data_IF_783064474775
#
_entry.id   IF_783064474775
#
_cell.length_a   1.000
_cell.length_b   1.000
_cell.length_c   1.000
_cell.angle_alpha   90.00
_cell.angle_beta   90.00
_cell.angle_gamma   90.00
#
_symmetry.space_group_name_H-M   'P 1'
#
loop_
_entity.id
_entity.type
_entity.pdbx_description
1 polymer ?
#
# COMPACT_ATOMS: atom_id res chain seq x y z
N UNK A 1 -15.81 -12.90 11.93
CA UNK A 1 -14.79 -12.81 13.12
C UNK A 1 -14.48 -14.22 13.56
N UNK A 2 -13.23 -15.12 13.06
CA UNK A 2 -12.83 -16.25 13.51
C UNK A 2 -12.28 -15.79 14.91
N UNK A 3 -11.80 -17.41 15.15
CA UNK A 3 -11.00 -17.31 16.77
C UNK A 3 -9.75 -16.33 17.27
N UNK A 4 -8.74 -16.21 18.01
CA UNK A 4 -8.14 -15.31 18.95
C UNK A 4 -8.11 -14.10 18.10
N UNK A 5 -9.18 -13.30 17.93
CA UNK A 5 -8.80 -12.15 17.55
C UNK A 5 -8.94 -11.40 18.68
N UNK A 6 -8.16 -10.05 18.65
CA UNK A 6 -8.21 -9.37 19.57
C UNK A 6 -8.21 -7.92 18.78
N UNK A 7 -9.75 -6.94 19.28
CA UNK A 7 -9.81 -5.77 18.92
C UNK A 7 -10.03 -5.13 20.23
N UNK A 8 -8.88 -3.51 19.93
CA UNK A 8 -8.61 -2.87 21.09
C UNK A 8 -10.21 -1.63 20.97
N UNK A 9 -10.09 -0.66 21.65
CA UNK A 9 -10.58 0.21 22.41
C UNK A 9 -11.07 1.09 21.09
N UNK A 10 -12.12 1.62 21.29
CA UNK A 10 -12.24 2.84 19.73
C UNK A 10 -12.08 2.09 18.11
N UNK A 11 -12.00 0.94 17.93
CA UNK A 11 -12.45 0.30 16.68
C UNK A 11 -13.55 0.45 15.86
N UNK A 12 -13.75 1.28 14.99
CA UNK A 12 -14.94 1.22 14.19
C UNK A 12 -14.78 -0.59 13.16
N UNK A 13 -15.57 -1.31 13.79
CA UNK A 13 -15.40 -2.09 12.41
C UNK A 13 -16.52 -2.41 11.40
N UNK A 14 -16.96 -1.88 10.50
CA UNK A 14 -18.25 -1.47 9.19
C UNK A 14 -18.45 -2.85 8.73
N UNK A 15 -19.51 -2.75 7.57
CA UNK A 15 -19.98 -3.37 6.60
C UNK A 15 -18.66 -4.52 6.17
N UNK A 16 -19.30 -5.85 6.07
CA UNK A 16 -18.66 -6.41 4.89
C UNK A 16 -16.91 -7.00 5.12
N UNK A 17 -16.58 -6.83 6.41
CA UNK A 17 -15.45 -7.10 7.53
C UNK A 17 -15.27 -8.57 7.38
N UNK A 18 -14.32 -9.48 6.85
CA UNK A 18 -14.09 -10.76 7.44
C UNK A 18 -12.97 -11.01 8.01
N UNK A 19 -12.82 -11.47 9.35
CA UNK A 19 -11.47 -10.97 9.85
C UNK A 19 -10.93 -12.46 10.30
N UNK A 20 -10.07 -13.36 9.97
CA UNK A 20 -9.60 -14.61 10.44
C UNK A 20 -8.94 -15.06 11.77
N UNK A 21 -8.16 -16.01 11.48
CA UNK A 21 -7.79 -15.89 12.96
C UNK A 21 -6.50 -15.32 13.56
N UNK A 22 -6.59 -15.10 14.76
CA UNK A 22 -5.05 -14.72 15.31
C UNK A 22 -4.95 -13.24 14.65
N UNK A 23 -5.88 -12.12 14.64
CA UNK A 23 -5.84 -10.77 14.04
C UNK A 23 -5.77 -10.32 15.08
N UNK A 24 -4.88 -9.18 15.11
CA UNK A 24 -5.03 -7.82 16.21
C UNK A 24 -4.98 -6.83 15.40
N UNK A 25 -6.25 -6.17 15.94
CA UNK A 25 -6.71 -4.49 15.22
C UNK A 25 -6.61 -3.59 17.09
N UNK A 26 -5.26 -3.15 16.54
CA UNK A 26 -5.09 -2.03 17.47
C UNK A 26 -6.06 -0.40 17.60
N UNK A 27 -5.92 -0.13 18.85
CA UNK A 27 -7.18 0.81 18.78
C UNK A 27 -7.05 2.21 18.27
N UNK A 28 -8.39 2.73 18.01
CA UNK A 28 -8.69 3.89 16.94
C UNK A 28 -8.67 3.60 15.26
N UNK A 29 -8.32 2.05 15.32
CA UNK A 29 -8.77 1.85 13.80
C UNK A 29 -10.29 1.64 13.17
N UNK A 30 -10.34 2.24 11.93
CA UNK A 30 -11.68 1.56 11.15
C UNK A 30 -11.39 0.69 9.63
N UNK A 31 -12.07 0.20 9.92
CA UNK A 31 -12.24 -1.10 9.18
C UNK A 31 -13.42 -1.49 8.29
N UNK A 32 -13.81 -1.34 7.02
CA UNK A 32 -14.76 -2.01 6.08
C UNK A 32 -14.72 -2.55 5.03
N UNK A 33 -15.20 -3.15 4.38
CA UNK A 33 -15.53 -3.92 2.99
C UNK A 33 -13.69 -4.79 3.27
N UNK A 34 -13.46 -5.43 4.18
CA UNK A 34 -12.43 -5.64 4.10
C UNK A 34 -12.15 -7.28 4.48
N UNK A 35 -11.19 -8.08 3.57
CA UNK A 35 -11.37 -9.70 4.27
C UNK A 35 -9.56 -9.37 5.17
N UNK A 36 -9.19 -9.90 6.10
CA UNK A 36 -8.02 -9.68 6.64
C UNK A 36 -7.73 -11.27 6.98
N UNK A 37 -6.31 -11.38 6.53
CA UNK A 37 -6.14 -13.01 7.16
C UNK A 37 -5.35 -13.27 7.94
N UNK A 38 -5.11 -14.57 8.26
CA UNK A 38 -4.52 -14.94 9.70
C UNK A 38 -3.01 -14.31 10.10
N UNK A 39 -2.94 -14.37 11.52
CA UNK A 39 -2.29 -13.20 11.79
C UNK A 39 -1.56 -11.95 11.59
N UNK A 40 -2.48 -11.70 11.11
CA UNK A 40 -2.11 -10.05 10.77
C UNK A 40 -2.07 -9.07 12.01
N UNK A 41 -1.18 -8.08 11.75
CA UNK A 41 -1.72 -7.11 12.82
C UNK A 41 -1.94 -5.31 11.96
N UNK A 42 -3.07 -5.03 12.41
CA UNK A 42 -3.31 -3.52 12.17
C UNK A 42 -3.35 -3.00 13.63
N UNK A 43 -2.49 -1.91 13.01
CA UNK A 43 -1.48 -0.49 13.91
C UNK A 43 -2.48 0.47 14.27
N UNK A 44 -2.49 1.02 15.42
CA UNK A 44 -3.74 2.31 16.02
C UNK A 44 -3.95 2.94 15.04
N UNK A 45 -5.19 3.38 14.82
CA UNK A 45 -5.44 4.64 13.52
C UNK A 45 -5.51 4.31 12.15
N UNK A 46 -5.14 2.98 12.07
CA UNK A 46 -5.28 2.46 10.09
C UNK A 46 -6.78 2.33 10.14
N UNK A 47 -6.73 3.05 8.51
CA UNK A 47 -8.00 3.22 7.82
C UNK A 47 -8.25 2.50 6.49
N UNK A 48 -9.26 1.52 6.34
CA UNK A 48 -9.10 0.55 5.67
C UNK A 48 -10.36 0.27 4.93
N UNK A 49 -10.61 0.28 3.72
CA UNK A 49 -11.45 -0.18 3.26
C UNK A 49 -12.88 1.01 2.80
N UNK A 50 -11.66 2.81 2.89
CA UNK A 50 -12.65 3.73 2.53
C UNK A 50 -12.85 3.63 1.34
N UNK A 51 -13.67 4.71 0.63
CA UNK A 51 -13.49 4.96 -0.48
C UNK A 51 -12.65 5.56 -1.04
N UNK A 52 -11.77 5.69 -2.02
CA UNK A 52 -10.53 6.17 -2.96
C UNK A 52 -11.10 7.59 -3.47
N UNK A 53 -9.94 7.82 -3.71
CA UNK A 53 -10.04 9.48 -4.86
C UNK A 53 -10.59 9.16 -6.34
N UNK A 54 -11.50 8.77 -6.27
CA UNK A 54 -12.13 8.74 -8.07
C UNK A 54 -13.48 10.00 -7.84
N UNK A 55 -12.91 10.38 -9.24
CA UNK A 55 -14.07 11.95 -9.73
C UNK A 55 -13.85 11.79 -11.58
N UNK A 56 -15.55 11.80 -11.99
CA UNK A 56 -14.54 12.14 -13.44
C UNK A 56 -14.98 13.65 -13.81
N UNK A 57 -13.57 13.42 -14.89
CA UNK A 57 -12.83 14.55 -15.22
C UNK A 57 -13.60 15.86 -15.01
N UNK A 58 -14.27 15.77 -15.86
CA UNK A 58 -15.73 17.16 -16.21
C UNK A 58 -16.38 17.67 -15.50
N UNK A 59 -17.06 16.32 -15.18
CA UNK A 59 -18.97 17.00 -14.34
C UNK A 59 -18.09 16.80 -12.94
N UNK A 60 -16.96 16.38 -12.72
CA UNK A 60 -16.66 16.38 -10.94
C UNK A 60 -17.67 15.32 -10.27
N UNK A 61 -18.22 14.20 -10.62
CA UNK A 61 -19.04 13.88 -10.00
C UNK A 61 -18.38 12.37 -9.74
N UNK A 62 -18.48 12.36 -8.11
CA UNK A 62 -17.60 11.36 -7.68
C UNK A 62 -18.08 9.72 -8.36
N UNK A 63 -16.83 8.64 -8.22
CA UNK A 63 -17.04 7.55 -8.92
C UNK A 63 -16.86 6.74 -7.13
N UNK A 64 -18.20 6.71 -7.19
CA UNK A 64 -18.29 5.12 -6.13
C UNK A 64 -17.46 3.93 -5.98
N UNK A 65 -17.14 3.83 -5.12
CA UNK A 65 -16.07 2.65 -5.34
C UNK A 65 -16.80 1.57 -4.23
N UNK A 66 -17.04 0.09 -5.32
CA UNK A 66 -17.92 -1.26 -4.66
C UNK A 66 -17.30 -2.13 -4.34
N UNK A 67 -15.72 -2.18 -4.53
CA UNK A 67 -15.40 -3.45 -4.60
C UNK A 67 -14.85 -2.84 -2.79
N UNK A 68 -13.65 -4.50 -2.98
CA UNK A 68 -12.81 -4.30 -1.68
C UNK A 68 -11.75 -4.05 -1.00
N UNK A 69 -10.73 -4.32 0.31
CA UNK A 69 -9.27 -4.79 0.11
C UNK A 69 -9.47 -5.96 0.52
N UNK A 70 -8.33 -6.78 0.10
CA UNK A 70 -7.97 -8.27 0.68
C UNK A 70 -6.45 -8.06 1.34
N UNK A 71 -5.92 -8.30 2.24
CA UNK A 71 -5.14 -8.14 2.96
C UNK A 71 -4.53 -10.14 3.79
N UNK A 72 -3.55 -10.37 2.79
CA UNK A 72 -3.11 -11.69 3.30
C UNK A 72 -2.90 -11.77 4.57
N UNK A 73 -2.27 -13.14 5.04
CA UNK A 73 -1.67 -13.81 6.14
C UNK A 73 -0.33 -12.82 6.61
N UNK A 74 -0.06 -13.15 7.90
CA UNK A 74 1.18 -12.60 8.12
C UNK A 74 1.68 -11.01 7.97
N UNK A 75 0.71 -10.33 7.76
CA UNK A 75 0.92 -8.97 6.99
C UNK A 75 1.16 -7.94 8.34
N UNK A 76 1.36 -6.54 8.21
CA UNK A 76 1.57 -5.71 9.16
C UNK A 76 1.36 -4.35 8.53
N UNK A 77 0.45 -4.10 9.42
CA UNK A 77 -0.30 -2.28 8.63
C UNK A 77 -0.30 -1.36 10.08
N UNK A 78 0.99 -0.34 9.39
CA UNK A 78 1.53 0.37 10.47
C UNK A 78 0.46 1.31 10.58
N UNK A 79 0.60 2.09 12.18
CA UNK A 79 -0.30 3.29 12.79
C UNK A 79 -0.63 3.91 11.42
N UNK A 80 -1.65 5.26 11.55
CA UNK A 80 -2.05 5.84 10.85
C UNK A 80 -1.97 5.42 9.12
N UNK A 81 -2.13 4.00 8.58
CA UNK A 81 -1.77 4.00 7.28
C UNK A 81 -3.27 3.59 6.24
N UNK A 82 -3.55 4.81 5.40
CA UNK A 82 -4.76 4.19 4.69
C UNK A 82 -4.53 3.17 3.56
N UNK A 83 -5.71 2.13 3.58
CA UNK A 83 -5.70 1.65 2.55
C UNK A 83 -7.10 1.45 1.89
N UNK A 84 -7.30 2.25 0.61
CA UNK A 84 -8.18 2.81 0.29
C UNK A 84 -9.09 1.15 -0.87
N UNK A 85 -10.48 0.97 -0.72
CA UNK A 85 -11.44 -0.27 -1.01
C UNK A 85 -11.01 0.11 -2.71
N UNK A 86 -11.30 -1.04 -3.59
CA UNK A 86 -11.32 -0.77 -5.26
C UNK A 86 -12.51 -0.07 -5.70
N UNK A 87 -12.26 0.00 -6.58
CA UNK A 87 -13.94 0.53 -7.72
C UNK A 87 -14.88 -0.70 -7.79
N UNK A 88 -13.96 -1.58 -8.46
CA UNK A 88 -14.28 -2.93 -8.60
C UNK A 88 -13.71 -4.07 -8.66
N UNK A 89 -13.29 -4.79 -8.15
CA UNK A 89 -12.61 -6.00 -7.49
C UNK A 89 -12.27 -5.54 -6.32
N UNK A 90 -10.95 -5.77 -5.70
CA UNK A 90 -9.94 -5.92 -4.75
C UNK A 90 -8.71 -4.51 -4.81
N UNK A 91 -8.77 -4.04 -3.70
CA UNK A 91 -7.52 -3.78 -3.80
C UNK A 91 -6.13 -4.50 -2.73
N UNK A 92 -5.31 -5.47 -3.40
CA UNK A 92 -4.76 -6.25 -2.67
C UNK A 92 -3.17 -6.42 -1.84
N UNK A 93 -3.30 -6.66 -0.52
CA UNK A 93 -2.04 -7.02 0.08
C UNK A 93 -1.33 -7.94 0.04
N UNK A 94 -1.05 -8.87 -0.22
CA UNK A 94 -0.50 -10.18 -0.62
C UNK A 94 0.34 -10.64 0.82
N UNK A 95 0.48 -11.72 1.07
CA UNK A 95 0.98 -12.44 2.49
C UNK A 95 1.91 -11.84 2.86
N UNK A 96 2.82 -12.19 3.81
CA UNK A 96 4.04 -11.64 4.43
C UNK A 96 4.48 -10.04 4.27
N UNK A 97 3.13 -9.34 3.77
CA UNK A 97 3.43 -8.01 3.12
C UNK A 97 3.49 -6.85 4.59
N UNK A 98 5.08 -6.21 4.81
CA UNK A 98 4.87 -5.20 6.18
C UNK A 98 4.82 -3.67 5.63
N UNK A 99 3.88 -2.85 5.99
CA UNK A 99 3.81 -1.47 5.50
C UNK A 99 3.39 -0.78 7.14
N UNK A 100 4.67 0.22 6.92
CA UNK A 100 5.20 1.01 7.91
C UNK A 100 4.32 1.85 8.46
N UNK A 101 4.20 2.93 8.71
CA UNK A 101 3.28 3.86 9.36
C UNK A 101 2.74 5.28 8.28
N UNK A 102 2.11 5.92 8.46
CA UNK A 102 1.59 7.01 7.70
C UNK A 102 1.53 6.57 6.10
N UNK A 103 1.38 5.24 5.81
CA UNK A 103 1.47 4.97 4.27
C UNK A 103 -0.12 5.19 3.42
N UNK A 104 -0.40 5.70 2.32
CA UNK A 104 -1.21 5.57 1.18
C UNK A 104 -1.17 4.46 0.60
N UNK A 105 -1.96 3.66 0.40
CA UNK A 105 -2.84 3.07 -0.49
C UNK A 105 -4.43 3.04 -1.36
N UNK A 106 -3.42 3.84 -2.68
CA UNK A 106 -5.04 3.92 -3.68
C UNK A 106 -5.75 3.05 -3.82
N UNK A 107 -6.86 2.87 -4.68
CA UNK A 107 -7.85 1.76 -5.00
C UNK A 107 -7.15 1.23 -6.24
N UNK A 108 -7.43 0.12 -6.13
CA UNK A 108 -6.88 -1.01 -7.14
C UNK A 108 -5.78 -1.30 -7.36
N UNK A 109 -5.00 -1.34 -5.70
CA UNK A 109 -3.19 -1.44 -6.18
C UNK A 109 -3.28 -2.63 -5.45
N UNK A 110 -1.87 -3.15 -6.41
CA UNK A 110 -1.64 -4.84 -6.08
C UNK A 110 -0.70 -5.19 -5.51
N UNK A 111 -0.28 -5.13 -4.30
CA UNK A 111 1.02 -5.36 -3.62
C UNK A 111 1.70 -6.81 -3.53
N UNK A 112 2.32 -7.53 -4.01
CA UNK A 112 2.84 -8.80 -3.87
C UNK A 112 3.03 -9.42 -2.58
N UNK A 113 3.90 -10.78 -2.19
CA UNK A 113 4.04 -11.19 -1.36
C UNK A 113 5.23 -10.79 -0.94
N UNK A 114 5.59 -10.70 0.75
CA UNK A 114 7.02 -10.22 1.19
C UNK A 114 7.54 -8.60 0.86
N UNK A 115 6.38 -7.72 0.39
CA UNK A 115 6.59 -6.92 0.04
C UNK A 115 7.06 -6.02 1.86
N UNK A 116 8.06 -5.09 1.77
CA UNK A 116 8.36 -3.93 2.95
C UNK A 116 8.15 -2.89 2.30
N UNK A 117 7.69 -1.64 2.87
CA UNK A 117 7.14 -0.30 2.69
C UNK A 117 7.72 0.58 3.61
N UNK A 118 8.48 1.53 3.87
CA UNK A 118 8.65 2.18 4.85
C UNK A 118 7.33 3.26 4.53
N UNK A 119 7.81 4.40 6.07
CA UNK A 119 6.99 5.11 6.46
C UNK A 119 6.77 6.41 5.55
N UNK A 120 5.38 7.07 5.15
CA UNK A 120 4.77 8.11 4.13
C UNK A 120 4.90 7.66 3.08
N UNK A 121 5.04 6.25 2.47
CA UNK A 121 5.01 6.10 0.85
C UNK A 121 3.53 6.12 0.41
N UNK A 122 3.72 6.65 -0.75
CA UNK A 122 2.12 6.55 -1.17
C UNK A 122 2.13 5.98 -2.91
N UNK A 123 1.04 5.15 -2.84
CA UNK A 123 0.99 4.34 -4.15
C UNK A 123 -0.11 4.98 -4.53
N UNK A 124 -0.05 5.80 -6.14
CA UNK A 124 -1.16 5.63 -6.75
C UNK A 124 -2.50 4.78 -7.13
N UNK A 125 -3.54 4.87 -7.31
CA UNK A 125 -4.54 3.80 -8.29
C UNK A 125 -3.73 2.62 -9.51
N UNK A 126 -4.42 1.84 -8.99
CA UNK A 126 -4.50 0.66 -10.29
C UNK A 126 -2.45 0.49 -10.65
N UNK A 127 -1.69 0.76 -9.46
CA UNK A 127 0.00 -0.02 -9.39
C UNK A 127 -0.26 -1.12 -9.15
N UNK A 128 0.87 -1.83 -9.62
CA UNK A 128 0.53 -3.05 -9.56
C UNK A 128 2.41 -3.12 -8.64
N UNK A 129 2.65 -4.06 -7.97
CA UNK A 129 3.62 -4.11 -7.02
C UNK A 129 4.32 -5.52 -6.79
N UNK A 130 5.69 -6.06 -7.06
CA UNK A 130 5.73 -7.50 -6.87
C UNK A 130 6.19 -8.00 -6.34
N UNK A 131 6.75 -9.12 -5.90
CA UNK A 131 7.40 -9.59 -5.11
C UNK A 131 8.27 -9.61 -4.65
N UNK A 132 8.55 -9.63 -3.27
CA UNK A 132 10.10 -8.83 -2.20
C UNK A 132 10.50 -7.31 -2.62
N UNK A 133 9.39 -6.83 -2.82
CA UNK A 133 9.80 -5.51 -3.21
C UNK A 133 10.24 -4.28 -2.00
N UNK A 134 11.23 -3.35 -2.08
CA UNK A 134 11.23 -2.60 -0.67
C UNK A 134 11.20 -1.41 -1.35
N UNK A 135 9.96 -0.51 -0.37
CA UNK A 135 10.28 0.70 -1.18
C UNK A 135 10.37 1.84 0.08
N UNK A 136 11.53 2.50 -0.25
CA UNK A 136 12.17 3.50 0.88
C UNK A 136 10.88 4.77 1.21
N UNK A 137 11.22 5.07 2.46
CA UNK A 137 10.54 6.12 3.40
C UNK A 137 10.04 6.98 2.34
N UNK A 138 8.71 7.91 2.16
CA UNK A 138 8.43 8.97 1.47
C UNK A 138 8.40 8.81 -0.26
N UNK A 139 9.22 7.68 -0.54
CA UNK A 139 8.89 7.67 -2.30
C UNK A 139 7.13 7.81 -2.63
N UNK A 140 6.78 8.28 -3.68
CA UNK A 140 5.73 8.36 -3.90
C UNK A 140 5.84 7.54 -5.99
N UNK A 141 4.88 6.99 -5.61
CA UNK A 141 4.51 6.25 -7.13
C UNK A 141 3.40 6.73 -7.85
N UNK A 142 3.16 6.86 -9.05
CA UNK A 142 2.80 7.33 -10.13
C UNK A 142 1.56 6.06 -10.21
N UNK A 143 0.17 6.62 -10.77
CA UNK A 143 -0.85 5.60 -10.62
C UNK A 143 -0.44 4.60 -12.21
N UNK A 144 -1.33 3.33 -12.36
CA UNK A 144 -1.28 2.68 -13.65
C UNK A 144 0.02 2.02 -13.92
N UNK A 145 1.37 1.71 -13.18
CA UNK A 145 2.68 1.71 -12.98
C UNK A 145 2.34 -0.09 -12.62
N UNK A 146 3.86 -0.59 -12.98
CA UNK A 146 3.77 -2.39 -12.82
C UNK A 146 5.18 -2.13 -12.61
N UNK A 147 5.41 -2.49 -11.04
CA UNK A 147 6.82 -2.75 -10.63
C UNK A 147 7.58 -4.32 -10.56
N UNK A 148 7.74 -4.35 -10.68
CA UNK A 148 8.81 -6.09 -11.11
C UNK A 148 9.32 -6.45 -9.76
N UNK A 149 9.08 -8.10 -9.63
CA UNK A 149 9.73 -8.38 -8.46
C UNK A 149 11.31 -8.40 -8.39
N UNK A 150 11.48 -7.78 -6.82
CA UNK A 150 12.89 -8.03 -6.37
C UNK A 150 13.52 -6.52 -6.39
N UNK A 151 12.27 -5.18 -6.39
CA UNK A 151 12.75 -4.06 -6.77
C UNK A 151 12.99 -3.26 -5.57
N UNK A 152 14.15 -2.71 -5.73
CA UNK A 152 14.25 -1.45 -4.64
C UNK A 152 14.32 -0.40 -4.84
N UNK A 153 13.32 0.21 -4.27
CA UNK A 153 13.24 2.00 -4.85
C UNK A 153 13.77 3.00 -3.01
N UNK A 154 14.47 3.65 -3.69
CA UNK A 154 15.03 4.62 -2.79
C UNK A 154 14.26 5.61 -2.14
N UNK A 155 14.40 5.75 -0.43
CA UNK A 155 13.74 6.67 0.12
C UNK A 155 13.11 8.20 -0.71
N UNK A 156 12.26 8.99 -1.10
CA UNK A 156 12.57 10.00 -1.54
C UNK A 156 12.24 10.47 -2.88
N UNK A 157 12.17 9.45 -3.56
CA UNK A 157 12.16 8.70 -5.13
C UNK A 157 10.69 9.06 -5.54
N UNK A 158 10.39 9.88 -6.89
CA UNK A 158 9.48 9.47 -7.70
C UNK A 158 9.40 9.11 -8.55
N UNK A 159 8.94 7.99 -7.89
CA UNK A 159 8.23 6.91 -10.02
C UNK A 159 7.75 7.23 -10.66
N UNK A 160 7.82 7.41 -11.96
CA UNK A 160 6.77 7.73 -12.98
C UNK A 160 7.16 7.15 -14.39
N UNK A 161 7.26 5.70 -14.10
CA UNK A 161 7.56 4.56 -15.20
C UNK A 161 7.60 2.99 -14.23
N UNK A 162 7.27 2.01 -15.44
CA UNK A 162 7.53 0.77 -15.30
C UNK A 162 8.99 0.31 -14.68
N UNK A 163 8.73 -0.45 -13.63
CA UNK A 163 10.32 -0.96 -13.37
C UNK A 163 10.54 -2.38 -13.78
N UNK A 164 11.25 -2.49 -13.86
CA UNK A 164 11.25 -4.12 -14.51
C UNK A 164 12.41 -4.70 -13.00
N UNK A 165 11.95 -6.34 -13.12
CA UNK A 165 12.94 -6.82 -11.87
C UNK A 165 14.21 -6.55 -11.85
N UNK A 166 14.44 -6.77 -10.21
CA UNK A 166 15.67 -6.76 -10.01
C UNK A 166 16.55 -5.28 -10.01
N UNK A 167 15.76 -4.42 -10.20
CA UNK A 167 16.52 -3.46 -10.19
C UNK A 167 16.17 -2.55 -9.15
N UNK A 168 17.23 -1.81 -8.65
CA UNK A 168 17.33 -0.55 -7.98
C UNK A 168 17.30 0.87 -8.05
N UNK A 169 16.05 1.66 -7.36
CA UNK A 169 16.19 3.13 -8.44
C UNK A 169 16.21 4.17 -7.59
N UNK A 170 16.42 5.21 -7.83
CA UNK A 170 16.58 6.59 -7.13
C UNK A 170 15.83 7.91 -7.09
N UNK A 171 15.85 8.68 -7.22
CA UNK A 171 15.75 9.92 -7.40
C UNK A 171 14.43 10.83 -8.09
N UNK A 172 13.89 11.79 -8.40
CA UNK A 172 12.77 12.38 -8.93
C UNK A 172 13.33 13.38 -10.26
N UNK A 173 12.44 12.30 -11.16
CA UNK A 173 12.11 11.39 -11.11
C UNK A 173 12.82 9.77 -11.18
N UNK A 174 12.39 8.63 -10.36
CA UNK A 174 13.59 7.92 -10.17
C UNK A 174 14.01 7.03 -11.15
N UNK A 175 15.19 6.83 -11.59
CA UNK A 175 16.23 6.06 -12.41
C UNK A 175 16.92 5.21 -11.97
N UNK A 176 17.83 4.42 -12.78
CA UNK A 176 18.23 3.44 -12.19
C UNK A 176 19.41 3.72 -11.32
N UNK A 177 20.08 3.41 -10.53
CA UNK A 177 20.74 3.94 -9.41
C UNK A 177 22.77 4.08 -9.55
N UNK A 178 22.89 3.55 -10.37
CA UNK A 178 24.17 3.58 -11.34
C UNK A 178 24.29 5.03 -12.02
N UNK A 179 22.82 4.93 -13.02
CA UNK A 179 22.74 6.27 -13.56
C UNK A 179 22.88 7.42 -12.91
N UNK A 180 21.76 7.39 -11.81
CA UNK A 180 21.43 8.15 -10.66
C UNK A 180 22.76 9.11 -10.00
N UNK A 181 23.61 8.11 -9.45
CA UNK A 181 25.31 8.40 -9.16
C UNK A 181 25.95 8.87 -10.07
N UNK A 182 25.62 8.30 -11.25
CA UNK A 182 27.05 9.12 -12.45
C UNK A 182 26.27 10.93 -12.53
N UNK A 183 25.09 11.20 -12.58
CA UNK A 183 24.19 12.23 -12.55
C UNK A 183 24.66 13.02 -11.64
N UNK A 184 24.57 12.72 -10.41
CA UNK A 184 25.36 13.46 -8.83
C UNK A 184 26.30 14.23 -9.04
N UNK A 185 27.40 12.67 -9.24
CA UNK A 185 29.00 13.46 -9.85
C UNK A 185 29.24 14.43 -10.64
N UNK A 186 28.55 14.24 -11.55
CA UNK A 186 28.07 15.57 -12.78
C UNK A 186 27.85 16.82 -12.25
N UNK A 187 26.86 16.68 -11.20
CA UNK A 187 26.20 18.41 -10.86
C UNK A 187 27.68 18.39 -9.78
N UNK A 188 28.10 18.10 -9.27
CA UNK A 188 28.77 18.66 -8.10
C UNK A 188 30.00 18.89 -8.44
N UNK A 189 30.64 18.67 -9.88
CA UNK A 189 31.91 19.16 -10.83
C UNK A 189 31.36 20.36 -11.41
#
# INVERSE_FOLDING_TARGET
>A
IKNNVIIESNCTIGPNVFISENVLISSNSSISNCIIGDNTVIKSGAVIGSEGFGFEINTKKRIRHLGNVLIGKNCYVGANTSIDRAVLESTIISDNSHLDNLIQIAHNVKIGNHAVIAGQVGIAGSTSIGNYVKIGGQAGISGHLSIGDNVTIAAKSGVTKNIENNQIVAGFPAIDIKKWKKNIIKLNK
#
